data_IF_133880011760
#
_entry.id   IF_133880011760
#
_cell.length_a   1.000
_cell.length_b   1.000
_cell.length_c   1.000
_cell.angle_alpha   90.00
_cell.angle_beta   90.00
_cell.angle_gamma   90.00
#
_symmetry.space_group_name_H-M   'P 1'
#
loop_
_entity.id
_entity.type
_entity.pdbx_description
1 polymer ?
#
# COMPACT_ATOMS: atom_id res chain seq x y z
N UNK A 1 24.85 -3.34 -7.52
CA UNK A 1 26.34 -3.56 -7.16
C UNK A 1 26.15 -3.00 -5.32
N UNK A 2 26.13 -3.62 -4.55
CA UNK A 2 26.29 -2.79 -3.35
C UNK A 2 27.28 -4.04 -2.39
N UNK A 3 28.66 -3.72 -2.42
CA UNK A 3 29.35 -4.59 -1.59
C UNK A 3 28.69 -4.48 -0.23
N UNK A 4 29.57 -5.84 0.24
CA UNK A 4 29.15 -6.36 2.02
C UNK A 4 29.92 -4.91 2.65
N UNK A 5 28.87 -4.46 2.99
CA UNK A 5 29.54 -3.53 3.97
C UNK A 5 29.22 -3.74 5.04
N UNK A 6 30.25 -3.72 6.12
CA UNK A 6 30.24 -4.87 7.28
C UNK A 6 30.06 -3.39 8.27
N UNK A 7 29.08 -3.35 8.84
CA UNK A 7 28.77 -2.48 9.61
C UNK A 7 29.57 -2.27 11.35
N UNK A 8 30.14 -2.71 11.66
CA UNK A 8 30.89 -2.85 12.87
C UNK A 8 31.73 -1.70 12.13
N UNK A 9 32.52 -1.35 11.22
CA UNK A 9 33.76 -0.37 10.96
C UNK A 9 33.26 0.95 10.78
N UNK A 10 31.57 1.33 10.17
CA UNK A 10 30.79 2.22 10.03
C UNK A 10 31.01 3.37 10.85
N UNK A 11 31.31 4.85 10.47
CA UNK A 11 31.11 6.01 11.35
C UNK A 11 29.36 6.03 12.00
N UNK A 12 28.93 6.65 13.01
CA UNK A 12 27.41 6.68 13.28
C UNK A 12 26.74 7.17 12.33
N UNK A 13 27.65 8.53 10.99
CA UNK A 13 26.82 9.34 10.40
C UNK A 13 26.77 8.36 9.18
N UNK A 14 27.63 7.26 8.69
CA UNK A 14 26.92 6.44 7.98
C UNK A 14 25.94 5.60 8.58
N UNK A 15 26.10 4.82 9.42
CA UNK A 15 24.82 4.29 9.99
C UNK A 15 23.44 4.92 9.66
N UNK A 16 23.45 6.07 10.02
CA UNK A 16 22.35 6.98 10.35
C UNK A 16 21.80 7.36 8.34
N UNK A 17 22.86 7.32 7.74
CA UNK A 17 22.87 7.08 5.98
C UNK A 17 22.31 6.07 5.34
N UNK A 18 22.88 4.96 5.97
CA UNK A 18 22.55 4.00 5.76
C UNK A 18 20.83 3.13 5.89
N UNK A 19 20.62 3.58 7.42
CA UNK A 19 19.36 3.37 7.39
C UNK A 19 18.13 4.10 7.14
N UNK A 20 18.40 5.51 7.05
CA UNK A 20 17.38 6.38 5.73
C UNK A 20 17.51 5.51 4.48
N UNK A 21 18.47 5.39 3.91
CA UNK A 21 18.19 4.63 2.72
C UNK A 21 17.71 3.49 2.97
N UNK A 22 17.46 2.59 3.72
CA UNK A 22 16.56 0.98 4.07
C UNK A 22 15.34 1.63 4.26
N UNK A 23 14.60 2.72 4.74
CA UNK A 23 13.81 3.51 5.44
C UNK A 23 13.37 3.81 3.95
N UNK A 24 14.08 4.55 3.02
CA UNK A 24 13.24 5.11 2.13
C UNK A 24 13.08 4.50 0.83
N UNK A 25 13.58 2.80 0.87
CA UNK A 25 13.36 1.67 -0.48
C UNK A 25 12.36 0.90 0.20
N UNK A 26 11.85 0.94 1.84
CA UNK A 26 10.89 -0.10 2.17
C UNK A 26 9.62 0.90 1.47
N UNK A 27 10.23 2.02 1.73
CA UNK A 27 8.45 2.99 2.05
C UNK A 27 8.03 3.28 -0.23
N UNK A 28 9.39 2.63 -0.80
CA UNK A 28 8.97 2.65 -2.50
C UNK A 28 8.11 1.94 -2.54
N UNK A 29 8.30 0.80 -1.81
CA UNK A 29 7.58 -0.55 -1.99
C UNK A 29 5.80 -0.49 -1.41
N UNK A 30 6.25 0.40 -0.27
CA UNK A 30 4.46 0.35 0.12
C UNK A 30 3.80 1.41 -0.52
N UNK A 31 4.33 2.80 -0.98
CA UNK A 31 3.88 3.96 -1.11
C UNK A 31 3.77 4.27 -2.46
N UNK A 32 4.26 3.40 -3.69
CA UNK A 32 4.47 3.54 -5.16
C UNK A 32 5.99 5.18 -5.35
N UNK A 33 6.39 5.21 -6.15
CA UNK A 33 7.54 6.27 -6.61
C UNK A 33 6.60 7.26 -7.50
N UNK A 34 7.00 8.56 -7.57
CA UNK A 34 6.37 9.43 -8.49
C UNK A 34 7.48 10.51 -8.97
N UNK A 35 7.85 10.27 -10.07
CA UNK A 35 8.27 11.90 -10.60
C UNK A 35 7.60 12.47 -11.37
N UNK A 36 7.30 13.33 -10.33
CA UNK A 36 6.82 14.69 -11.22
C UNK A 36 6.31 14.47 -12.43
N UNK A 37 4.87 14.04 -12.61
CA UNK A 37 3.81 13.75 -13.51
C UNK A 37 4.40 12.79 -15.06
N UNK A 38 3.47 11.96 -15.76
CA UNK A 38 1.84 12.06 -15.92
C UNK A 38 0.72 10.33 -15.66
N UNK A 39 1.72 9.14 -15.31
CA UNK A 39 0.73 8.16 -14.99
C UNK A 39 0.44 7.82 -13.55
N UNK A 40 -0.47 7.52 -13.56
CA UNK A 40 -1.32 7.23 -12.11
C UNK A 40 -0.11 6.25 -11.45
N UNK A 41 0.02 6.51 -9.95
CA UNK A 41 0.26 5.31 -8.97
C UNK A 41 0.00 4.35 -9.12
N UNK A 42 0.90 2.89 -9.20
CA UNK A 42 0.68 2.30 -8.88
C UNK A 42 0.94 2.05 -7.85
N UNK A 43 0.54 2.72 -7.13
CA UNK A 43 0.66 2.01 -5.19
C UNK A 43 -0.05 0.55 -5.19
N UNK A 44 0.47 -0.61 -4.74
CA UNK A 44 0.53 -2.02 -4.43
C UNK A 44 -1.26 -2.02 -4.19
N UNK A 45 -1.43 -1.33 -3.09
CA UNK A 45 -2.46 -1.45 -2.56
C UNK A 45 -3.74 -0.63 -3.07
N UNK A 46 -3.56 -0.34 -4.36
CA UNK A 46 -4.46 0.27 -5.55
C UNK A 46 -4.74 -0.45 -6.52
N UNK A 47 -5.11 -1.63 -6.64
CA UNK A 47 -4.93 -2.89 -7.41
C UNK A 47 -6.02 -2.18 -8.11
N UNK A 48 -6.26 -3.49 -9.01
CA UNK A 48 -7.33 -3.31 -10.30
C UNK A 48 -8.56 -3.74 -9.81
N UNK A 49 -8.55 -4.70 -8.69
CA UNK A 49 -9.83 -5.38 -7.88
C UNK A 49 -10.09 -4.42 -7.00
N UNK A 50 -9.51 -3.55 -5.97
CA UNK A 50 -9.96 -2.16 -5.51
C UNK A 50 -11.15 -1.29 -6.04
N UNK A 51 -9.91 -1.38 -7.05
CA UNK A 51 -10.72 -0.24 -8.07
C UNK A 51 -12.38 -0.50 -8.89
N UNK A 52 -11.89 -1.78 -9.22
CA UNK A 52 -13.53 -1.91 -10.01
C UNK A 52 -14.07 -2.22 -8.83
N UNK A 53 -14.17 -2.66 -7.55
CA UNK A 53 -15.00 -2.59 -6.40
C UNK A 53 -15.43 -1.21 -5.73
N UNK A 54 -14.50 -0.37 -5.71
CA UNK A 54 -14.97 0.91 -5.65
C UNK A 54 -15.76 1.69 -6.21
N UNK A 55 -15.47 1.44 -8.05
CA UNK A 55 -16.23 2.12 -8.73
C UNK A 55 -17.91 1.24 -8.89
N UNK A 56 -17.70 -0.11 -8.97
CA UNK A 56 -18.97 -0.59 -8.27
C UNK A 56 -19.68 -0.31 -6.57
N UNK A 57 -18.92 0.48 -6.10
CA UNK A 57 -19.49 1.03 -4.27
C UNK A 57 -20.01 2.75 -5.27
N UNK A 58 -19.64 3.37 -6.18
CA UNK A 58 -19.85 4.46 -6.32
C UNK A 58 -21.15 4.08 -7.63
N UNK A 59 -21.16 3.63 -8.24
CA UNK A 59 -22.52 2.94 -9.32
C UNK A 59 -23.52 2.38 -8.28
N UNK A 60 -23.85 1.47 -7.70
CA UNK A 60 -24.47 1.15 -6.47
C UNK A 60 -25.58 2.62 -5.47
N UNK A 61 -24.17 3.16 -5.05
CA UNK A 61 -24.47 4.53 -4.76
C UNK A 61 -25.15 5.52 -4.67
N UNK A 62 -25.11 5.25 -6.59
CA UNK A 62 -25.87 6.32 -7.54
C UNK A 62 -27.21 5.82 -7.83
N UNK A 63 -27.14 4.42 -7.79
CA UNK A 63 -28.51 4.43 -7.93
C UNK A 63 -29.63 4.50 -6.86
N UNK A 64 -29.00 3.91 -5.85
CA UNK A 64 -30.38 3.83 -4.35
C UNK A 64 -31.08 5.13 -4.36
N UNK A 65 -30.45 6.43 -4.54
CA UNK A 65 -31.12 7.35 -4.13
C UNK A 65 -32.28 7.51 -5.17
N UNK A 66 -32.03 6.97 -6.43
CA UNK A 66 -33.21 7.13 -7.71
C UNK A 66 -34.33 6.08 -7.95
N UNK A 67 -33.96 4.59 -7.13
CA UNK A 67 -34.93 4.42 -7.05
C UNK A 67 -35.46 3.63 -5.40
N UNK A 68 -35.29 4.52 -4.35
CA UNK A 68 -35.70 4.54 -3.34
C UNK A 68 -36.13 3.14 -2.52
N UNK A 69 -35.38 1.85 -2.86
CA UNK A 69 -36.12 0.56 -2.27
C UNK A 69 -35.38 0.05 -1.71
N UNK A 70 -35.76 -0.22 -0.38
CA UNK A 70 -34.86 -1.27 0.73
C UNK A 70 -33.85 -2.39 0.47
N UNK A 71 -33.99 -2.83 -0.46
CA UNK A 71 -33.31 -3.67 -1.57
C UNK A 71 -32.15 -3.08 -1.81
N UNK A 72 -32.26 -1.93 -2.64
CA UNK A 72 -31.13 -1.36 -2.69
C UNK A 72 -30.19 -1.00 -2.43
N UNK A 73 -30.74 -0.33 -0.98
CA UNK A 73 -29.96 0.11 0.29
C UNK A 73 -28.96 -1.00 0.48
N UNK A 74 -29.47 -1.96 0.77
CA UNK A 74 -28.68 -3.35 1.64
C UNK A 74 -27.43 -3.39 0.39
N UNK A 75 -27.94 -3.53 -0.98
CA UNK A 75 -26.79 -4.38 -2.24
C UNK A 75 -26.29 -3.12 -2.15
N UNK A 76 -26.03 -1.76 -1.76
CA UNK A 76 -24.88 -0.69 -1.58
C UNK A 76 -24.09 -1.02 -0.36
N UNK A 77 -25.28 -0.98 0.66
CA UNK A 77 -24.46 -1.00 2.33
C UNK A 77 -23.25 -2.54 2.17
N UNK A 78 -23.71 -3.59 1.68
CA UNK A 78 -22.69 -4.33 1.55
C UNK A 78 -21.72 -4.69 0.50
N UNK A 79 -21.85 -3.78 -0.26
CA UNK A 79 -20.78 -3.12 -1.65
C UNK A 79 -19.68 -2.29 -0.81
N UNK A 80 -20.61 -1.65 0.46
CA UNK A 80 -19.62 -0.51 0.90
C UNK A 80 -18.88 -1.58 1.74
N UNK A 81 -19.29 -2.63 2.84
CA UNK A 81 -18.60 -3.23 3.49
C UNK A 81 -17.45 -4.04 3.04
N UNK A 82 -17.77 -5.04 1.41
CA UNK A 82 -16.62 -5.29 1.25
C UNK A 82 -15.33 -4.15 0.93
N UNK A 83 -16.06 -2.97 0.36
CA UNK A 83 -14.05 -2.55 -0.40
C UNK A 83 -13.92 -2.02 1.33
N UNK A 84 -14.60 -1.66 2.06
CA UNK A 84 -13.94 -1.31 3.77
C UNK A 84 -12.71 -2.23 4.30
N UNK A 85 -12.82 -3.96 4.06
CA UNK A 85 -12.77 -4.66 4.36
C UNK A 85 -11.56 -4.90 3.81
N UNK A 86 -11.84 -4.91 2.24
CA UNK A 86 -10.77 -5.48 1.29
C UNK A 86 -9.48 -3.88 1.51
N UNK A 87 -9.73 -3.08 1.36
CA UNK A 87 -9.37 -1.61 1.67
C UNK A 87 -7.93 -1.97 3.32
N UNK A 88 -8.62 -2.24 4.19
CA UNK A 88 -8.37 -2.70 5.42
C UNK A 88 -7.05 -3.75 5.71
N UNK A 89 -7.68 -5.10 4.86
CA UNK A 89 -6.56 -5.95 4.53
C UNK A 89 -5.62 -5.88 3.79
N UNK A 90 -5.66 -5.08 2.93
CA UNK A 90 -4.61 -4.48 1.66
C UNK A 90 -3.46 -3.14 2.63
N UNK A 91 -4.16 -2.47 2.94
CA UNK A 91 -3.35 -1.82 4.26
C UNK A 91 -2.48 -2.49 5.10
N UNK A 92 -2.86 -3.71 6.16
CA UNK A 92 -2.50 -4.55 6.78
C UNK A 92 -1.48 -5.38 6.13
N UNK A 93 -1.27 -5.57 5.14
CA UNK A 93 -0.96 -6.72 4.13
C UNK A 93 0.53 -5.76 3.39
N UNK A 94 0.27 -4.21 3.12
CA UNK A 94 0.80 -3.61 3.02
C UNK A 94 2.22 -3.01 3.94
N UNK A 95 1.42 -3.11 5.39
CA UNK A 95 2.59 -2.75 6.76
C UNK A 95 3.36 -4.26 6.63
N UNK A 96 2.83 -5.53 6.47
CA UNK A 96 3.72 -6.17 6.88
C UNK A 96 4.54 -7.08 5.56
N UNK A 97 4.58 -6.22 4.38
CA UNK A 97 5.50 -6.31 3.14
C UNK A 97 6.37 -5.05 3.74
N UNK A 98 5.83 -4.24 3.85
CA UNK A 98 7.19 -3.43 4.40
C UNK A 98 8.14 -3.70 5.95
N UNK A 99 7.57 -4.43 6.48
CA UNK A 99 7.92 -5.20 7.91
C UNK A 99 9.28 -6.16 7.44
N UNK A 100 8.73 -6.89 6.68
CA UNK A 100 9.42 -8.00 6.47
C UNK A 100 10.41 -7.68 5.35
N UNK A 101 10.56 -6.74 4.65
CA UNK A 101 11.98 -6.25 3.67
C UNK A 101 12.92 -5.18 4.60
N UNK A 102 12.51 -4.32 5.61
CA UNK A 102 12.88 -3.90 6.95
C UNK A 102 13.68 -4.62 7.51
N UNK A 103 13.18 -6.32 7.81
CA UNK A 103 13.72 -7.10 8.42
C UNK A 103 14.92 -7.74 7.35
N UNK A 104 14.31 -8.20 6.24
CA UNK A 104 15.77 -9.01 4.79
C UNK A 104 16.74 -8.08 4.96
N UNK A 105 16.51 -6.68 4.41
CA UNK A 105 17.74 -5.80 4.46
C UNK A 105 18.42 -5.71 5.63
N UNK A 106 18.27 -5.90 6.94
CA UNK A 106 18.84 -6.21 8.13
C UNK A 106 19.20 -7.37 8.65
N UNK A 107 18.74 -8.55 8.02
CA UNK A 107 19.22 -9.48 8.54
C UNK A 107 20.13 -10.74 7.04
N UNK A 108 19.78 -10.05 6.19
CA UNK A 108 20.44 -10.42 4.71
C UNK A 108 22.12 -9.95 5.19
N UNK A 109 22.79 -9.54 5.59
CA UNK A 109 24.47 -9.33 6.37
C UNK A 109 24.34 -9.92 7.53
N UNK A 110 23.78 -10.66 8.11
CA UNK A 110 24.38 -11.65 9.36
C UNK A 110 24.30 -12.96 8.92
#
# INVERSE_FOLDING_TARGET
MFDECNIEEMDIKRMWDYFKDILRESAKLVYGVTKINKNKKETPRWNGEIKKEVKMKKEKGKRYPAESTNSRYNEYKEQRNKVKEMVKETKKKSWEDFREKMEENYFARY
#
